data_IF_459942543782
#
_entry.id   IF_459942543782
#
_cell.length_a   1.000
_cell.length_b   1.000
_cell.length_c   1.000
_cell.angle_alpha   90.00
_cell.angle_beta   90.00
_cell.angle_gamma   90.00
#
_symmetry.space_group_name_H-M   'P 1'
#
loop_
_entity.id
_entity.type
_entity.pdbx_description
1 polymer ?
#
# COMPACT_ATOMS: atom_id res chain seq x y z
N UNK A 1 0.48 -3.01 -24.44
CA UNK A 1 0.64 -4.41 -24.91
C UNK A 1 1.06 -5.56 -23.77
N UNK A 2 0.23 -5.88 -23.05
CA UNK A 2 0.69 -6.94 -22.21
C UNK A 2 -1.16 -6.81 -21.63
N UNK A 3 -1.85 -8.04 -22.50
CA UNK A 3 -3.14 -9.14 -22.12
C UNK A 3 -3.25 -9.62 -20.78
N UNK A 4 -3.68 -9.51 -19.71
CA UNK A 4 -3.80 -10.45 -18.60
C UNK A 4 -4.87 -10.28 -18.32
N UNK A 5 -6.24 -11.61 -19.08
CA UNK A 5 -7.62 -11.78 -18.68
C UNK A 5 -7.75 -11.69 -17.44
N UNK A 6 -8.97 -11.11 -17.04
CA UNK A 6 -10.43 -11.39 -15.86
C UNK A 6 -10.69 -12.61 -16.06
N UNK A 7 -11.02 -13.65 -15.42
CA UNK A 7 -12.45 -13.99 -14.95
C UNK A 7 -12.69 -15.16 -14.13
N UNK A 8 -13.23 -15.69 -13.01
CA UNK A 8 -14.00 -16.71 -12.66
C UNK A 8 -13.68 -17.37 -11.72
N UNK A 9 -13.99 -17.88 -10.80
CA UNK A 9 -13.92 -19.01 -9.86
C UNK A 9 -15.50 -19.09 -9.96
N UNK A 10 -15.53 -20.02 -10.88
CA UNK A 10 -16.80 -20.81 -11.11
C UNK A 10 -16.51 -22.37 -9.99
N UNK A 11 -17.39 -22.26 -9.19
CA UNK A 11 -18.09 -23.41 -8.61
C UNK A 11 -16.96 -24.66 -8.44
N UNK A 12 -16.38 -24.98 -7.33
CA UNK A 12 -16.10 -26.23 -6.59
C UNK A 12 -17.04 -27.38 -6.70
N UNK A 13 -17.04 -28.40 -7.41
CA UNK A 13 -17.65 -28.92 -7.51
C UNK A 13 -17.30 -30.25 -6.72
N UNK A 14 -17.75 -30.70 -5.57
CA UNK A 14 -17.44 -31.70 -4.58
C UNK A 14 -17.88 -32.83 -5.24
N UNK A 15 -17.46 -33.68 -5.79
CA UNK A 15 -18.09 -34.99 -5.92
C UNK A 15 -18.07 -36.08 -4.94
N UNK A 16 -19.12 -35.57 -4.39
CA UNK A 16 -19.32 -37.05 -3.36
C UNK A 16 -20.10 -38.17 -3.86
N UNK A 17 -19.29 -39.23 -3.04
CA UNK A 17 -20.16 -40.29 -3.91
C UNK A 17 -21.24 -40.58 -3.29
N UNK A 18 -22.53 -42.25 -3.37
CA UNK A 18 -22.98 -42.20 -3.46
C UNK A 18 -23.72 -43.11 -1.94
N UNK A 19 -23.65 -41.99 -0.78
CA UNK A 19 -23.85 -42.09 0.28
C UNK A 19 -25.59 -42.84 1.06
N UNK A 20 -25.41 -43.71 1.63
CA UNK A 20 -26.74 -44.33 1.63
C UNK A 20 -28.10 -43.32 2.76
N UNK A 21 -29.13 -43.22 2.53
CA UNK A 21 -30.24 -42.03 2.27
C UNK A 21 -30.40 -41.83 3.77
N UNK A 22 -29.86 -42.21 5.06
CA UNK A 22 -29.99 -41.49 6.23
C UNK A 22 -29.19 -40.53 7.16
N UNK A 23 -27.71 -40.67 5.58
CA UNK A 23 -27.04 -40.16 6.31
C UNK A 23 -27.06 -38.82 5.56
N UNK A 24 -27.71 -38.07 4.64
CA UNK A 24 -28.25 -37.11 4.25
C UNK A 24 -29.16 -35.96 4.87
N UNK A 25 -29.71 -36.60 6.07
CA UNK A 25 -30.53 -36.08 6.62
C UNK A 25 -29.96 -34.93 7.68
N UNK A 26 -28.81 -35.80 7.84
CA UNK A 26 -27.97 -35.56 9.76
C UNK A 26 -27.13 -34.52 8.88
N UNK A 27 -26.94 -34.59 7.31
CA UNK A 27 -25.51 -33.37 6.94
C UNK A 27 -26.55 -32.24 7.20
N UNK A 28 -27.41 -32.45 6.28
CA UNK A 28 -28.12 -30.99 5.66
C UNK A 28 -28.72 -30.34 7.22
N UNK A 29 -28.56 -30.82 8.39
CA UNK A 29 -29.19 -30.19 9.41
C UNK A 29 -28.14 -29.43 9.88
N UNK A 30 -27.16 -30.17 9.99
CA UNK A 30 -25.31 -29.57 10.74
C UNK A 30 -24.86 -28.62 9.62
N UNK A 31 -25.54 -28.28 8.18
CA UNK A 31 -24.63 -27.50 7.27
C UNK A 31 -25.48 -26.05 7.21
N UNK A 32 -27.26 -26.44 7.92
CA UNK A 32 -27.80 -25.20 8.03
C UNK A 32 -27.70 -24.48 9.05
N UNK A 33 -27.01 -25.16 10.54
CA UNK A 33 -26.90 -24.10 11.27
C UNK A 33 -25.25 -23.71 11.66
N UNK A 34 -24.73 -24.03 10.57
CA UNK A 34 -23.35 -23.21 10.43
C UNK A 34 -22.82 -22.23 9.63
N UNK A 35 -24.30 -21.91 8.35
CA UNK A 35 -24.41 -20.62 8.03
C UNK A 35 -24.79 -19.31 8.53
N UNK A 36 -24.56 -19.00 9.77
CA UNK A 36 -24.95 -17.46 10.24
C UNK A 36 -24.06 -16.73 11.38
N UNK A 37 -22.69 -16.66 10.46
CA UNK A 37 -21.98 -15.93 11.55
C UNK A 37 -20.35 -15.64 10.67
N UNK A 38 -20.83 -15.42 9.45
CA UNK A 38 -19.34 -14.50 8.95
C UNK A 38 -20.00 -13.39 9.72
N UNK A 39 -19.00 -12.76 10.40
CA UNK A 39 -18.60 -11.78 10.95
C UNK A 39 -18.51 -10.13 9.84
N UNK A 40 -19.60 -9.40 10.05
CA UNK A 40 -19.71 -8.58 8.98
C UNK A 40 -18.70 -8.04 9.41
N UNK A 41 -17.34 -8.20 8.59
CA UNK A 41 -16.43 -7.41 8.45
C UNK A 41 -16.47 -5.86 7.91
N UNK A 42 -17.27 -5.10 9.12
CA UNK A 42 -16.92 -4.01 8.20
C UNK A 42 -15.87 -3.37 8.11
N UNK A 43 -14.82 -3.80 6.66
CA UNK A 43 -13.89 -2.93 6.00
C UNK A 43 -14.09 -0.74 6.53
N UNK A 44 -13.83 -0.66 7.52
CA UNK A 44 -13.78 0.67 7.67
C UNK A 44 -13.21 1.31 6.67
N UNK A 45 -13.64 1.77 5.50
CA UNK A 45 -13.51 2.62 4.49
C UNK A 45 -12.98 3.59 5.05
N UNK A 46 -11.71 4.13 3.73
CA UNK A 46 -11.26 5.40 4.18
C UNK A 46 -12.39 6.42 4.42
N UNK A 47 -12.29 7.20 5.10
CA UNK A 47 -13.75 8.27 4.88
C UNK A 47 -13.33 9.40 4.64
N UNK A 48 -14.11 9.70 3.70
CA UNK A 48 -13.56 11.57 2.65
C UNK A 48 -14.71 11.95 2.77
N UNK A 49 -14.56 12.90 2.26
CA UNK A 49 -15.45 14.08 1.90
C UNK A 49 -16.44 13.88 1.14
N UNK A 50 -17.92 13.85 1.14
CA UNK A 50 -18.57 13.67 0.13
C UNK A 50 -18.17 14.56 -1.17
N UNK A 51 -17.45 15.74 -1.61
CA UNK A 51 -17.17 16.40 -2.47
C UNK A 51 -15.82 15.76 -2.76
N UNK A 52 -15.28 15.17 -2.75
CA UNK A 52 -14.29 14.26 -3.34
C UNK A 52 -14.27 13.35 -4.27
N UNK A 53 -13.71 13.99 -5.76
CA UNK A 53 -14.00 12.25 -6.91
C UNK A 53 -12.88 11.68 -6.88
N UNK A 54 -11.94 11.65 -5.51
CA UNK A 54 -10.76 10.87 -6.03
C UNK A 54 -11.23 9.54 -5.39
N UNK A 55 -10.56 8.45 -5.83
CA UNK A 55 -10.63 7.26 -5.45
C UNK A 55 -9.90 6.56 -4.47
N UNK A 56 -9.97 6.22 -3.52
CA UNK A 56 -8.45 5.74 -2.12
C UNK A 56 -8.79 4.11 -1.92
N UNK A 57 -7.51 3.76 -1.86
CA UNK A 57 -7.51 2.26 -1.30
C UNK A 57 -6.51 1.93 -0.19
N UNK A 58 -6.88 1.53 1.19
CA UNK A 58 -5.67 1.16 1.77
C UNK A 58 -5.25 -0.24 2.08
N UNK A 59 -4.28 -0.30 1.76
CA UNK A 59 -3.58 -1.96 2.02
C UNK A 59 -2.36 -2.05 3.01
N UNK A 60 -1.94 -2.99 3.29
CA UNK A 60 -1.19 -3.77 3.89
C UNK A 60 -0.66 -4.46 3.58
N UNK A 61 1.34 -4.18 2.99
CA UNK A 61 2.02 -5.47 2.36
C UNK A 61 2.17 -6.59 3.01
N UNK A 62 2.43 -7.54 2.53
CA UNK A 62 3.74 -8.71 3.77
C UNK A 62 4.59 -8.04 4.73
N UNK A 63 5.12 -7.37 4.17
CA UNK A 63 6.18 -6.93 5.19
C UNK A 63 5.68 -5.54 6.12
N UNK A 64 4.69 -5.67 6.44
CA UNK A 64 3.81 -4.92 7.54
C UNK A 64 3.77 -3.66 6.98
N UNK A 65 4.20 -2.71 6.08
CA UNK A 65 4.10 -1.47 5.29
C UNK A 65 2.45 -0.87 5.05
N UNK A 66 2.02 0.23 5.65
CA UNK A 66 0.61 0.56 5.40
C UNK A 66 0.85 2.05 4.03
N UNK A 67 -0.04 1.31 3.43
CA UNK A 67 -0.14 2.13 2.05
C UNK A 67 -1.53 2.13 1.88
N UNK A 68 -1.72 3.56 1.84
CA UNK A 68 -2.83 4.73 0.77
C UNK A 68 -2.74 4.87 -0.62
N UNK A 69 -3.52 4.34 -1.26
CA UNK A 69 -3.43 4.89 -2.80
C UNK A 69 -4.69 5.57 -3.14
N UNK A 70 -4.01 6.64 -3.72
CA UNK A 70 -5.19 7.96 -4.18
C UNK A 70 -5.17 7.73 -5.84
N UNK A 71 -6.24 7.71 -6.67
CA UNK A 71 -6.61 7.62 -7.70
C UNK A 71 -7.03 8.95 -8.28
N UNK A 72 -6.07 9.58 -8.86
CA UNK A 72 -6.72 11.19 -9.38
C UNK A 72 -6.77 11.10 -10.67
N UNK A 73 -7.94 11.12 -11.62
CA UNK A 73 -7.45 10.99 -13.37
C UNK A 73 -7.51 11.92 -13.81
N UNK A 74 -7.81 13.47 -12.89
CA UNK A 74 -7.58 14.64 -13.57
C UNK A 74 -6.36 15.49 -12.96
N UNK A 75 -5.34 14.60 -12.08
CA UNK A 75 -4.09 15.40 -11.56
C UNK A 75 -3.07 15.14 -12.70
N UNK A 76 -2.94 16.38 -12.42
CA UNK A 76 -1.32 17.13 -13.77
C UNK A 76 -0.14 16.32 -12.97
N UNK A 77 0.44 15.53 -11.65
CA UNK A 77 1.28 14.89 -11.53
C UNK A 77 0.84 13.53 -10.96
N UNK A 78 1.66 12.73 -10.90
CA UNK A 78 1.77 11.79 -9.64
C UNK A 78 3.10 12.57 -8.31
N UNK A 79 2.43 11.59 -7.02
CA UNK A 79 3.13 12.22 -6.23
C UNK A 79 3.02 10.88 -4.94
N UNK A 80 3.94 10.67 -4.53
CA UNK A 80 4.27 10.03 -3.46
C UNK A 80 5.11 10.41 -2.33
N UNK A 81 4.48 9.96 -1.33
CA UNK A 81 5.46 10.17 0.11
C UNK A 81 5.38 9.05 1.02
N UNK A 82 6.58 8.96 1.87
CA UNK A 82 7.08 7.70 2.43
C UNK A 82 7.72 8.24 3.87
N UNK A 83 6.66 7.91 5.21
CA UNK A 83 6.87 8.70 6.54
C UNK A 83 7.75 6.82 7.03
N UNK A 84 8.71 7.23 7.74
CA UNK A 84 9.59 5.98 8.79
C UNK A 84 9.29 6.82 10.06
N UNK A 85 8.81 6.06 11.29
CA UNK A 85 8.36 6.28 12.30
C UNK A 85 9.30 6.47 13.31
N UNK A 86 10.68 7.21 12.83
CA UNK A 86 12.07 7.27 13.95
C UNK A 86 12.65 8.73 13.20
N UNK A 87 12.46 9.69 14.05
CA UNK A 87 13.28 10.96 14.03
C UNK A 87 14.53 11.05 14.59
N UNK A 88 14.82 12.42 14.79
CA UNK A 88 16.45 12.68 15.29
C UNK A 88 15.91 12.55 17.51
N UNK A 89 14.76 12.34 17.75
CA UNK A 89 14.26 11.79 19.34
C UNK A 89 14.94 10.26 19.33
N UNK A 90 15.89 9.68 18.01
CA UNK A 90 16.06 8.30 18.19
C UNK A 90 17.77 8.94 17.84
N UNK A 91 18.46 9.67 17.69
CA UNK A 91 19.92 9.61 17.80
C UNK A 91 20.64 9.45 18.60
N UNK A 92 21.75 8.53 18.45
CA UNK A 92 22.72 7.92 19.66
C UNK A 92 23.36 9.46 20.04
N UNK A 93 23.26 9.27 21.40
CA UNK A 93 24.11 10.10 22.53
C UNK A 93 25.00 11.08 22.17
N UNK A 94 26.05 10.25 21.67
CA UNK A 94 27.30 10.80 20.55
C UNK A 94 27.59 10.99 19.54
N UNK A 95 25.85 11.23 18.53
CA UNK A 95 25.65 11.63 17.35
C UNK A 95 24.33 11.77 17.18
N UNK A 96 24.09 13.17 17.64
CA UNK A 96 23.08 14.05 17.63
C UNK A 96 23.59 14.63 15.95
N UNK A 97 21.61 14.53 15.10
CA UNK A 97 21.78 14.55 13.94
C UNK A 97 22.09 13.80 12.98
N UNK A 98 22.02 12.72 13.21
CA UNK A 98 22.32 11.54 12.73
C UNK A 98 21.63 10.86 11.62
N UNK A 99 19.93 11.42 12.26
CA UNK A 99 18.59 11.23 11.43
C UNK A 99 18.60 12.16 10.26
N UNK A 100 18.93 13.19 10.84
CA UNK A 100 18.46 14.34 9.62
C UNK A 100 20.07 14.09 8.57
N UNK A 101 20.66 13.72 9.18
CA UNK A 101 22.39 13.46 8.21
C UNK A 101 22.00 12.37 7.44
N UNK A 102 21.38 10.93 7.83
CA UNK A 102 21.14 10.32 7.34
C UNK A 102 19.89 10.60 5.74
N UNK A 103 18.93 11.26 6.55
CA UNK A 103 17.93 11.88 5.39
C UNK A 103 18.66 12.39 4.21
N UNK A 104 19.62 13.41 4.10
CA UNK A 104 20.63 13.88 3.41
C UNK A 104 21.35 12.82 2.66
N UNK A 105 21.80 12.13 3.49
CA UNK A 105 22.73 10.99 2.37
C UNK A 105 21.66 10.01 1.71
N UNK A 106 20.59 9.52 2.15
CA UNK A 106 19.64 8.90 0.64
C UNK A 106 19.34 9.11 -0.79
N UNK A 107 19.70 10.54 -0.24
CA UNK A 107 19.65 11.35 -2.02
C UNK A 107 20.52 11.11 -2.82
N UNK A 108 21.97 10.46 -2.25
CA UNK A 108 23.43 10.44 -2.86
C UNK A 108 23.45 9.34 -3.27
N UNK A 109 22.48 8.72 -3.60
CA UNK A 109 22.76 7.52 -4.47
C UNK A 109 22.64 5.91 -3.90
N UNK A 110 22.03 4.75 -4.00
CA UNK A 110 21.34 3.58 -3.91
C UNK A 110 22.14 2.28 -4.60
N UNK A 111 22.15 1.24 -4.56
CA UNK A 111 22.38 -0.01 -5.18
C UNK A 111 21.98 -0.24 -6.78
N UNK A 112 21.23 0.45 -6.58
CA UNK A 112 20.16 0.58 -8.14
C UNK A 112 20.56 1.23 -9.01
N UNK A 113 20.95 2.39 -8.05
CA UNK A 113 20.94 4.00 -8.76
C UNK A 113 22.23 4.69 -8.21
N UNK A 114 23.55 4.53 -8.39
CA UNK A 114 24.66 4.84 -7.27
C UNK A 114 25.23 5.91 -7.76
N UNK A 115 24.73 6.65 -9.00
CA UNK A 115 25.28 7.98 -9.26
C UNK A 115 24.37 9.35 -7.87
N UNK A 116 25.14 9.89 -7.86
CA UNK A 116 25.35 11.03 -6.85
C UNK A 116 23.91 11.98 -7.69
N UNK A 117 22.80 12.47 -7.23
CA UNK A 117 22.22 13.54 -8.01
C UNK A 117 21.39 12.71 -9.03
N UNK A 118 21.52 11.49 -9.53
CA UNK A 118 20.96 10.76 -10.76
C UNK A 118 19.02 11.10 -10.01
N UNK A 119 18.86 10.92 -9.13
CA UNK A 119 17.68 10.53 -8.42
C UNK A 119 16.88 12.29 -8.55
N UNK A 120 17.83 13.19 -8.57
CA UNK A 120 16.99 14.74 -8.05
C UNK A 120 16.74 15.28 -9.59
N UNK A 121 17.87 14.97 -10.84
CA UNK A 121 18.19 15.28 -11.98
C UNK A 121 16.64 14.37 -12.76
N UNK A 122 16.67 13.25 -12.52
CA UNK A 122 15.56 12.29 -12.89
C UNK A 122 13.71 13.31 -12.60
N UNK A 123 13.74 13.25 -11.25
CA UNK A 123 12.76 13.88 -11.14
C UNK A 123 12.51 15.28 -11.74
N UNK A 124 13.09 16.46 -11.76
CA UNK A 124 13.36 17.48 -11.89
C UNK A 124 13.53 17.32 -13.68
N UNK A 125 13.98 16.50 -14.77
CA UNK A 125 13.39 16.53 -15.71
C UNK A 125 12.24 16.24 -16.92
N UNK A 126 11.61 15.06 -15.28
CA UNK A 126 10.04 14.76 -15.96
C UNK A 126 9.11 15.89 -15.06
N UNK A 127 9.70 16.92 -14.77
CA UNK A 127 8.84 18.34 -14.41
C UNK A 127 8.59 18.32 -12.60
N UNK A 128 9.41 17.41 -12.15
CA UNK A 128 8.86 17.35 -10.53
C UNK A 128 10.15 17.81 -9.40
N UNK A 129 9.41 17.89 -8.33
CA UNK A 129 10.43 18.03 -7.49
C UNK A 129 10.05 17.34 -6.10
N UNK A 130 11.39 17.37 -5.16
CA UNK A 130 11.60 16.04 -4.50
C UNK A 130 11.56 16.85 -3.03
N UNK A 131 11.77 16.57 -2.11
CA UNK A 131 12.13 17.13 -0.44
C UNK A 131 11.83 15.75 0.55
N UNK A 132 12.66 16.17 1.91
CA UNK A 132 12.49 15.08 3.13
C UNK A 132 12.33 16.45 3.90
N UNK A 133 11.92 15.81 5.14
CA UNK A 133 12.45 16.63 6.47
C UNK A 133 12.38 15.53 7.78
N UNK A 134 13.33 15.86 8.69
CA UNK A 134 13.42 14.96 9.98
C UNK A 134 12.68 16.02 11.16
N UNK A 135 11.99 15.12 11.65
CA UNK A 135 11.50 15.63 13.09
C UNK A 135 12.10 14.80 13.98
N UNK A 136 11.78 15.12 15.57
CA UNK A 136 11.73 14.38 16.39
C UNK A 136 11.55 12.83 16.36
N UNK A 137 10.36 12.09 15.83
CA UNK A 137 9.66 10.94 15.62
C UNK A 137 9.59 10.53 14.20
N UNK A 138 9.63 11.66 13.46
CA UNK A 138 9.45 10.60 12.31
C UNK A 138 11.00 11.46 11.03
N UNK A 139 10.66 10.68 9.82
CA UNK A 139 11.53 11.12 9.30
C UNK A 139 10.59 10.90 7.62
N UNK A 140 10.33 12.23 6.98
CA UNK A 140 9.13 12.00 5.87
C UNK A 140 10.32 12.58 4.46
N UNK A 141 10.06 11.41 3.08
CA UNK A 141 10.80 11.71 2.28
C UNK A 141 9.22 11.82 1.30
N UNK A 142 9.54 13.00 0.59
CA UNK A 142 8.48 12.77 -0.92
C UNK A 142 8.81 13.40 -2.16
N UNK A 143 8.28 13.14 -3.14
CA UNK A 143 8.65 13.33 -4.29
C UNK A 143 7.60 14.02 -5.35
N UNK A 144 7.14 14.89 -6.59
CA UNK A 144 6.02 14.54 -7.75
C UNK A 144 6.82 15.09 -8.74
N UNK A 145 6.12 14.07 -9.93
CA UNK A 145 6.52 13.88 -11.26
C UNK A 145 5.58 13.77 -12.53
N UNK A 146 5.26 14.77 -13.56
CA UNK A 146 4.63 14.75 -14.19
C UNK A 146 4.49 12.86 -14.76
N UNK A 147 2.92 12.53 -15.02
CA UNK A 147 2.63 11.21 -15.33
C UNK A 147 3.25 10.68 -16.60
N UNK A 148 4.36 9.66 -16.45
CA UNK A 148 4.52 9.41 -18.11
C UNK A 148 3.37 9.00 -19.32
N UNK A 149 2.85 9.48 -19.70
CA UNK A 149 1.79 9.19 -20.64
C UNK A 149 2.05 8.34 -21.64
#
# INVERSE_FOLDING_TARGET
MFLGLRWSLNSVSIKVSPMRPVLKRVLFSVLAFTGFLLPLVSAAGIITSPLDQRQYQDLVLPNGLRVVLISDSTADKAAVSLDVHVGSGRDPEDRAGLAHFLEHMLFLGTEAYPEAGEYQDFITRHGGANNAYTTNAHTNYYFDVMPIN
#
